data_IF_494852994068
#
_entry.id   IF_494852994068
#
_cell.length_a   1.000
_cell.length_b   1.000
_cell.length_c   1.000
_cell.angle_alpha   90.00
_cell.angle_beta   90.00
_cell.angle_gamma   90.00
#
_symmetry.space_group_name_H-M   'P 1'
#
loop_
_entity.id
_entity.type
_entity.pdbx_description
1 polymer ?
#
# COMPACT_ATOMS: atom_id res chain seq x y z
N UNK A 1 1.48 -7.94 -9.68
CA UNK A 1 -0.41 -7.63 -10.07
C UNK A 1 -1.27 -9.27 -9.88
N UNK A 2 -0.68 -10.89 -9.61
CA UNK A 2 -1.64 -11.53 -9.47
C UNK A 2 -2.29 -12.19 -8.12
N UNK A 3 -1.21 -11.55 -7.53
CA UNK A 3 -1.30 -12.07 -5.99
C UNK A 3 -2.48 -11.33 -5.27
N UNK A 4 -2.71 -10.10 -5.31
CA UNK A 4 -3.57 -9.27 -4.83
C UNK A 4 -4.71 -9.79 -5.73
N UNK A 5 -4.89 -10.51 -6.67
CA UNK A 5 -6.26 -11.17 -7.15
C UNK A 5 -6.61 -12.71 -6.47
N UNK A 6 -5.67 -12.99 -5.82
CA UNK A 6 -6.04 -14.16 -5.00
C UNK A 6 -6.17 -14.11 -3.39
N UNK A 7 -5.37 -12.97 -2.49
CA UNK A 7 -5.71 -12.43 -1.72
C UNK A 7 -5.91 -11.04 -1.30
N UNK A 8 -6.81 -10.33 -1.55
CA UNK A 8 -6.92 -8.64 -1.41
C UNK A 8 -6.03 -8.23 -0.75
N UNK A 9 -5.75 -8.90 0.74
CA UNK A 9 -5.50 -7.96 1.99
C UNK A 9 -4.18 -8.66 2.35
N UNK A 10 -3.30 -9.24 1.31
CA UNK A 10 -2.26 -9.73 2.07
C UNK A 10 -1.36 -8.12 1.56
N UNK A 11 -0.95 -7.61 2.61
CA UNK A 11 -0.45 -6.41 3.17
C UNK A 11 1.00 -6.52 1.93
N UNK A 12 1.73 -7.36 2.59
CA UNK A 12 3.12 -7.43 1.75
C UNK A 12 2.80 -7.04 0.24
N UNK A 13 2.26 -7.69 -0.07
CA UNK A 13 1.96 -7.06 -1.91
C UNK A 13 1.46 -5.96 -2.36
N UNK A 14 0.84 -5.29 -1.08
CA UNK A 14 0.80 -3.89 -1.39
C UNK A 14 2.00 -2.75 -0.88
N UNK A 15 2.94 -3.68 -0.12
CA UNK A 15 4.45 -2.77 0.26
C UNK A 15 5.22 -2.92 -0.99
N UNK A 16 5.16 -3.88 -1.39
CA UNK A 16 6.17 -4.20 -2.81
C UNK A 16 5.67 -3.50 -3.66
N UNK A 17 4.12 -2.79 -4.33
CA UNK A 17 4.01 -2.13 -5.52
C UNK A 17 3.94 -1.04 -4.80
N UNK A 18 3.97 -0.57 -3.35
CA UNK A 18 4.74 1.06 -3.09
C UNK A 18 5.69 0.78 -3.42
N UNK A 19 6.74 -0.24 -2.96
CA UNK A 19 8.35 0.49 -2.95
C UNK A 19 8.20 0.36 -4.71
N UNK A 20 7.66 -0.40 -5.91
CA UNK A 20 8.04 -0.29 -6.82
C UNK A 20 7.73 0.91 -7.45
N UNK A 21 6.45 1.50 -6.89
CA UNK A 21 6.12 2.84 -7.51
C UNK A 21 7.18 3.71 -7.30
N UNK A 22 7.88 4.22 -5.74
CA UNK A 22 8.58 4.75 -5.64
C UNK A 22 9.83 4.90 -6.13
N UNK A 23 10.45 3.63 -6.82
CA UNK A 23 11.63 3.33 -7.47
C UNK A 23 11.34 4.12 -9.04
N UNK A 24 10.08 4.07 -9.66
CA UNK A 24 9.76 4.20 -10.76
C UNK A 24 8.83 6.40 -10.71
N UNK A 25 9.91 6.68 -9.50
CA UNK A 25 9.57 8.23 -9.16
C UNK A 25 7.51 8.43 -9.45
N UNK A 26 7.03 7.43 -9.34
CA UNK A 26 5.57 7.22 -9.60
C UNK A 26 4.93 7.35 -7.88
N UNK A 27 5.00 8.57 -7.16
CA UNK A 27 4.51 8.75 -5.72
C UNK A 27 3.04 8.96 -5.85
N UNK A 28 2.39 9.53 -6.68
CA UNK A 28 0.93 9.44 -6.59
C UNK A 28 0.56 8.43 -6.90
N UNK A 29 0.77 6.83 -7.63
CA UNK A 29 0.58 5.90 -7.66
C UNK A 29 0.70 4.78 -6.10
N UNK A 30 1.97 4.54 -6.11
CA UNK A 30 2.22 4.96 -4.65
C UNK A 30 0.97 5.31 -3.17
N UNK A 31 0.98 5.95 -3.12
CA UNK A 31 -0.17 6.72 -2.65
C UNK A 31 -1.25 6.25 -2.82
N UNK A 32 -1.88 5.80 -3.98
CA UNK A 32 -3.33 5.17 -4.16
C UNK A 32 -2.82 3.97 -3.82
N UNK A 33 -1.94 3.55 -3.92
CA UNK A 33 -1.70 1.73 -3.43
C UNK A 33 -2.13 1.23 -1.87
N UNK A 34 -1.37 2.65 -0.85
CA UNK A 34 -1.56 2.19 0.14
C UNK A 34 -3.14 2.80 0.59
N UNK A 35 -4.25 3.38 -0.14
CA UNK A 35 -5.79 3.55 -0.11
C UNK A 35 -6.09 2.37 -0.70
N UNK A 36 -5.75 1.74 -1.38
CA UNK A 36 -6.38 0.56 -2.01
C UNK A 36 -6.16 -0.92 -0.64
N UNK A 37 -5.45 -0.63 -0.21
CA UNK A 37 -5.01 -1.41 0.91
C UNK A 37 -6.01 -1.30 1.93
N UNK A 38 -6.33 0.14 2.59
CA UNK A 38 -6.85 0.44 3.75
C UNK A 38 -8.68 0.04 3.43
N UNK A 39 -9.01 0.38 2.15
CA UNK A 39 -10.22 0.15 1.71
C UNK A 39 -10.07 -1.46 1.60
N UNK A 40 -9.18 -2.63 1.22
CA UNK A 40 -9.49 -3.86 1.31
C UNK A 40 -9.63 -4.75 2.55
N UNK A 41 -8.67 -4.00 3.57
CA UNK A 41 -8.82 -4.47 5.05
C UNK A 41 -10.15 -4.16 5.78
N UNK A 42 -10.67 -3.11 5.31
CA UNK A 42 -11.81 -2.21 5.98
C UNK A 42 -12.99 -3.44 4.98
N UNK A 43 -12.88 -3.55 4.01
CA UNK A 43 -14.16 -4.24 3.54
C UNK A 43 -14.31 -5.67 3.93
N UNK A 44 -12.82 -6.76 4.34
CA UNK A 44 -13.25 -7.96 4.64
C UNK A 44 -13.00 -8.24 6.16
N UNK A 45 -12.27 -7.06 6.53
CA UNK A 45 -11.72 -7.36 8.16
C UNK A 45 -12.02 -6.70 9.15
N UNK A 46 -12.69 -5.27 8.77
CA UNK A 46 -12.96 -4.14 9.63
C UNK A 46 -11.74 -3.63 10.70
N UNK A 47 -10.56 -4.07 10.00
CA UNK A 47 -9.15 -3.68 10.74
C UNK A 47 -8.32 -2.90 9.72
N UNK A 48 -7.53 -1.98 10.63
CA UNK A 48 -6.99 -1.09 9.89
C UNK A 48 -5.26 -1.93 9.24
N UNK A 49 -4.58 -1.15 8.45
CA UNK A 49 -3.15 -1.70 8.09
C UNK A 49 -2.50 -1.99 9.07
N UNK A 50 -1.20 -2.70 9.15
CA UNK A 50 -0.43 -3.18 9.80
C UNK A 50 0.71 -1.83 9.94
N UNK A 51 1.14 -1.53 10.87
CA UNK A 51 1.38 -0.55 11.55
C UNK A 51 3.31 -0.30 10.83
N UNK A 52 3.95 -1.76 10.18
CA UNK A 52 4.50 -1.30 8.23
C UNK A 52 4.07 -0.92 7.33
N UNK A 53 3.11 -0.89 7.34
CA UNK A 53 2.38 -0.27 6.10
C UNK A 53 2.05 1.11 5.78
N UNK A 54 1.17 1.39 7.22
CA UNK A 54 1.44 2.43 7.64
C UNK A 54 2.51 3.95 7.11
N UNK A 55 3.78 2.97 7.96
CA UNK A 55 4.85 3.83 8.45
C UNK A 55 5.98 3.39 6.85
N UNK A 56 5.79 3.00 6.10
CA UNK A 56 5.68 3.31 4.23
C UNK A 56 5.29 4.16 3.58
N UNK A 57 3.84 3.74 4.12
CA UNK A 57 2.88 5.08 3.12
C UNK A 57 3.55 6.49 3.67
N UNK A 58 3.97 6.66 5.18
CA UNK A 58 4.75 8.39 5.91
C UNK A 58 5.90 8.49 5.14
N UNK A 59 6.48 7.51 4.59
CA UNK A 59 8.24 7.61 4.66
C UNK A 59 7.59 8.15 2.68
N UNK A 60 6.52 7.83 2.46
CA UNK A 60 6.64 8.23 0.73
C UNK A 60 5.95 9.59 0.71
N UNK A 61 5.21 10.16 1.84
CA UNK A 61 4.57 11.40 1.65
C UNK A 61 5.63 12.18 2.16
N UNK A 62 6.54 11.88 3.02
CA UNK A 62 7.92 12.39 3.54
C UNK A 62 8.64 13.19 2.52
N UNK A 63 8.79 11.74 1.28
CA UNK A 63 9.84 11.89 0.68
C UNK A 63 9.87 12.95 -0.78
N UNK A 64 8.53 13.80 -0.94
CA UNK A 64 9.01 15.21 -1.77
C UNK A 64 8.39 16.04 -1.67
N UNK A 65 8.75 16.47 -0.05
CA UNK A 65 8.81 17.77 0.68
C UNK A 65 10.07 18.14 0.22
#
# INVERSE_FOLDING_TARGET
QRVLAIDPVWEDAYRVQMRAFMSQQNRPLALRTYERCVAALAEEFDVPPLPETTALYRKIMAAGD
#
